data_IF_590953491838
#
_entry.id   IF_590953491838
#
_cell.length_a   1.000
_cell.length_b   1.000
_cell.length_c   1.000
_cell.angle_alpha   90.00
_cell.angle_beta   90.00
_cell.angle_gamma   90.00
#
_symmetry.space_group_name_H-M   'P 1'
#
loop_
_entity.id
_entity.type
_entity.pdbx_description
1 polymer ?
#
# COMPACT_ATOMS: atom_id res chain seq x y z
N UNK A 1 -8.13 -7.52 8.79
CA UNK A 1 -6.40 -6.80 8.93
C UNK A 1 -5.89 -5.97 9.62
N UNK A 2 -4.77 -5.94 10.30
CA UNK A 2 -4.33 -4.92 11.17
C UNK A 2 -2.73 -4.97 10.09
N UNK A 3 -2.20 -3.68 9.44
CA UNK A 3 -1.29 -3.45 9.20
C UNK A 3 -0.28 -2.27 10.13
N UNK A 4 0.65 -2.80 10.68
CA UNK A 4 1.46 -1.82 11.80
C UNK A 4 2.87 -1.47 11.38
N UNK A 5 3.42 -0.19 11.18
CA UNK A 5 4.44 -0.06 10.96
C UNK A 5 5.46 1.34 12.00
N UNK A 6 5.96 0.90 12.18
CA UNK A 6 6.97 1.60 13.07
C UNK A 6 8.52 2.28 12.91
N UNK A 7 9.01 3.24 12.75
CA UNK A 7 9.82 3.60 12.85
C UNK A 7 10.75 4.44 13.97
N UNK A 8 12.11 4.14 13.46
CA UNK A 8 12.92 4.61 14.93
C UNK A 8 14.53 5.29 14.70
N UNK A 9 14.23 6.30 14.91
CA UNK A 9 15.83 6.35 14.81
C UNK A 9 16.72 7.97 15.25
N UNK A 10 17.43 8.37 15.17
CA UNK A 10 17.77 9.68 15.37
C UNK A 10 17.18 10.90 14.34
N UNK A 11 16.96 12.00 14.83
CA UNK A 11 17.15 13.16 14.23
C UNK A 11 18.31 13.98 13.78
N UNK A 12 18.12 15.34 13.38
CA UNK A 12 19.36 16.04 12.77
C UNK A 12 20.30 16.19 14.12
N UNK A 13 19.48 16.84 15.20
CA UNK A 13 20.13 16.78 16.45
C UNK A 13 20.54 15.69 17.70
N UNK A 14 20.56 14.41 16.95
CA UNK A 14 20.79 13.58 18.06
C UNK A 14 19.72 13.08 18.93
N UNK A 15 18.74 13.32 18.48
CA UNK A 15 17.09 13.05 19.54
C UNK A 15 16.58 12.24 19.18
N UNK A 16 16.51 10.72 20.04
CA UNK A 16 15.57 9.67 19.57
C UNK A 16 14.27 9.76 19.25
N UNK A 17 13.72 9.45 17.80
CA UNK A 17 12.25 9.92 17.36
C UNK A 17 11.57 8.72 16.73
N UNK A 18 10.48 8.56 17.17
CA UNK A 18 9.25 7.53 16.36
C UNK A 18 8.67 7.96 15.75
N UNK A 19 7.89 7.41 14.85
CA UNK A 19 6.78 7.20 13.71
C UNK A 19 6.20 6.04 13.64
N UNK A 20 4.77 6.13 14.38
CA UNK A 20 3.82 4.66 14.23
C UNK A 20 3.01 5.17 13.35
N UNK A 21 2.26 4.43 12.39
CA UNK A 21 1.42 4.32 11.46
C UNK A 21 0.08 2.90 11.26
N UNK A 22 -0.83 2.77 11.80
CA UNK A 22 -1.33 1.65 11.28
C UNK A 22 -2.90 1.53 10.81
N UNK A 23 -3.20 0.74 9.97
CA UNK A 23 -4.21 0.62 9.17
C UNK A 23 -5.53 -0.83 9.99
N UNK A 24 -6.15 -0.43 10.06
CA UNK A 24 -7.22 -1.41 10.38
C UNK A 24 -8.37 -1.79 8.84
N UNK A 25 -8.17 -2.75 8.65
CA UNK A 25 -9.01 -3.25 7.19
C UNK A 25 -9.80 -4.43 7.93
N UNK A 26 -11.64 -4.19 7.11
CA UNK A 26 -12.02 -4.63 7.48
C UNK A 26 -12.71 -5.84 6.60
N UNK A 27 -13.42 -6.92 6.01
CA UNK A 27 -14.00 -7.36 5.35
C UNK A 27 -15.38 -6.07 4.63
N UNK A 28 -14.93 -6.31 2.88
CA UNK A 28 -15.42 -5.11 2.44
C UNK A 28 -15.99 -6.06 1.04
N UNK A 29 -17.06 -5.24 0.25
CA UNK A 29 -17.87 -5.32 -0.55
C UNK A 29 -16.92 -4.96 -1.81
N UNK A 30 -16.66 -6.07 -2.56
CA UNK A 30 -16.02 -5.67 -4.39
C UNK A 30 -17.10 -6.21 -5.20
N UNK A 31 -17.63 -5.46 -5.52
CA UNK A 31 -19.36 -5.38 -6.82
C UNK A 31 -20.27 -6.10 -5.53
N UNK A 32 -20.61 -7.33 -5.90
CA UNK A 32 -21.51 -7.66 -5.47
C UNK A 32 -21.03 -8.65 -3.87
N UNK A 33 -20.10 -8.90 -4.15
CA UNK A 33 -19.25 -10.07 -3.29
C UNK A 33 -18.78 -9.78 -2.16
N UNK A 34 -19.04 -9.99 -0.89
CA UNK A 34 -18.23 -9.58 0.56
C UNK A 34 -17.38 -10.16 0.51
N UNK A 35 -16.50 -9.79 0.56
CA UNK A 35 -14.78 -10.51 0.32
C UNK A 35 -13.86 -10.59 2.43
N UNK A 36 -13.13 -11.30 2.56
CA UNK A 36 -12.58 -11.15 3.75
C UNK A 36 -11.38 -10.38 3.23
N UNK A 37 -11.02 -9.35 4.62
CA UNK A 37 -9.92 -8.71 4.42
C UNK A 37 -8.62 -8.70 4.23
N UNK A 38 -8.39 -10.17 4.13
CA UNK A 38 -6.94 -10.83 3.98
C UNK A 38 -6.96 -10.99 2.83
N UNK A 39 -8.52 -10.98 1.38
CA UNK A 39 -8.33 -10.96 0.32
C UNK A 39 -7.94 -10.04 -0.67
N UNK A 40 -9.10 -9.23 -0.02
CA UNK A 40 -8.94 -7.86 0.01
C UNK A 40 -7.67 -7.18 -0.29
N UNK A 41 -7.04 -7.21 0.81
CA UNK A 41 -5.52 -6.95 1.03
C UNK A 41 -4.31 -7.20 0.38
N UNK A 42 -4.03 -8.50 0.37
CA UNK A 42 -3.82 -9.04 -1.00
C UNK A 42 -3.43 -9.25 -2.21
N UNK A 43 -4.88 -8.78 -2.63
CA UNK A 43 -5.93 -8.44 -4.03
C UNK A 43 -4.95 -7.22 -4.87
N UNK A 44 -5.23 -6.09 -4.01
CA UNK A 44 -5.24 -4.24 -4.27
C UNK A 44 -4.21 -4.50 -4.72
N UNK A 45 -3.06 -4.90 -4.08
CA UNK A 45 -1.23 -4.35 -4.62
C UNK A 45 -1.21 -5.52 -5.05
N UNK A 46 -1.65 -6.60 -6.02
CA UNK A 46 -1.42 -7.67 -6.95
C UNK A 46 -2.41 -6.71 -8.23
N UNK A 47 -3.48 -6.40 -8.20
CA UNK A 47 -4.40 -5.51 -9.43
C UNK A 47 -4.04 -4.10 -9.63
N UNK A 48 -3.00 -3.48 -8.89
CA UNK A 48 -2.21 -1.88 -8.93
C UNK A 48 -1.40 -2.79 -9.31
N UNK A 49 -0.10 -3.28 -9.53
CA UNK A 49 0.70 -3.29 -10.21
C UNK A 49 0.35 -4.19 -11.59
N UNK A 50 -0.58 -4.87 -11.20
CA UNK A 50 -0.95 -5.28 -12.86
C UNK A 50 -1.13 -3.92 -13.71
N UNK A 51 -1.95 -3.08 -12.84
CA UNK A 51 -2.69 -1.72 -13.61
C UNK A 51 -1.14 -1.09 -14.47
N UNK A 52 -0.35 -0.78 -12.75
CA UNK A 52 1.30 -0.20 -13.20
C UNK A 52 1.70 -0.25 -14.67
N UNK A 53 1.82 -2.13 -14.51
CA UNK A 53 2.40 -2.81 -16.15
C UNK A 53 1.98 -2.26 -17.40
N UNK A 54 -0.08 -2.07 -17.14
CA UNK A 54 0.07 -2.13 -18.29
C UNK A 54 -0.37 -0.49 -18.94
N UNK A 55 -0.25 -0.02 -18.05
CA UNK A 55 -0.05 2.08 -17.81
C UNK A 55 0.70 2.25 -18.45
N UNK A 56 2.50 1.58 -18.04
CA UNK A 56 3.57 2.47 -18.14
C UNK A 56 4.82 1.18 -19.03
N UNK A 57 5.38 2.10 -19.95
CA UNK A 57 6.53 1.14 -20.58
C UNK A 57 7.57 0.44 -19.80
N UNK A 58 7.57 -0.54 -18.77
CA UNK A 58 8.31 -1.01 -17.66
C UNK A 58 9.23 -2.58 -18.57
N UNK A 59 10.03 -2.47 -19.00
CA UNK A 59 11.12 -3.97 -19.20
C UNK A 59 11.97 -4.76 -18.62
N UNK A 60 11.47 -5.64 -18.73
CA UNK A 60 12.85 -6.80 -17.74
C UNK A 60 12.00 -6.67 -16.13
N UNK A 61 12.57 -7.51 -15.43
CA UNK A 61 12.42 -7.79 -13.74
C UNK A 61 12.62 -6.55 -13.12
N UNK A 62 11.14 -6.05 -12.42
CA UNK A 62 10.63 -4.85 -11.71
C UNK A 62 10.34 -5.76 -10.36
N UNK A 63 11.32 -4.79 -9.50
CA UNK A 63 11.32 -5.63 -7.85
C UNK A 63 10.18 -4.67 -7.19
N UNK A 64 9.65 -4.76 -5.78
CA UNK A 64 8.76 -3.79 -5.42
C UNK A 64 9.26 -2.70 -4.83
N UNK A 65 10.98 -2.99 -4.53
CA UNK A 65 11.69 -1.71 -4.18
C UNK A 65 11.73 -0.68 -5.56
N UNK A 66 11.62 -0.90 -6.34
CA UNK A 66 11.93 0.05 -7.86
C UNK A 66 10.08 0.73 -7.69
N UNK A 67 9.32 0.22 -7.24
CA UNK A 67 8.02 1.10 -7.25
C UNK A 67 8.18 2.07 -6.75
N UNK A 68 7.56 3.44 -7.58
CA UNK A 68 7.21 4.37 -6.63
C UNK A 68 6.36 4.60 -5.90
N UNK A 69 6.23 4.79 -4.49
CA UNK A 69 5.75 4.62 -3.67
C UNK A 69 4.42 5.35 -3.76
N UNK A 70 4.72 6.44 -3.82
CA UNK A 70 3.64 7.43 -4.22
C UNK A 70 2.52 7.54 -5.21
N UNK A 71 2.58 6.83 -5.90
CA UNK A 71 2.42 6.48 -7.33
C UNK A 71 1.61 5.14 -7.21
N UNK A 72 2.24 4.04 -6.40
CA UNK A 72 1.08 2.52 -6.06
C UNK A 72 0.75 2.59 -4.46
N UNK A 73 0.37 3.63 -3.52
CA UNK A 73 -0.36 3.80 -2.64
C UNK A 73 -1.16 4.68 -2.94
N UNK A 74 -1.21 5.58 -4.06
CA UNK A 74 -2.41 6.50 -4.26
C UNK A 74 -3.42 6.07 -5.65
N UNK A 75 -2.68 4.82 -6.45
CA UNK A 75 -3.50 3.91 -6.76
C UNK A 75 -4.77 3.45 -6.98
N UNK A 76 -5.69 3.31 -7.99
CA UNK A 76 -6.85 3.14 -7.61
C UNK A 76 -7.51 2.10 -7.03
N UNK A 77 -6.47 1.05 -7.05
CA UNK A 77 -6.99 -0.56 -6.76
C UNK A 77 -6.31 -0.14 -5.05
N UNK A 78 -5.72 0.20 -4.51
CA UNK A 78 -4.38 0.20 -3.12
C UNK A 78 -5.42 1.21 -2.50
N UNK A 79 -5.66 2.33 -3.10
CA UNK A 79 -6.69 3.42 -2.07
C UNK A 79 -7.72 2.92 -1.95
N UNK A 80 -8.31 2.04 -2.95
CA UNK A 80 -9.79 1.61 -2.56
C UNK A 80 -10.06 0.79 -1.53
N UNK A 81 -8.71 -0.01 -0.73
CA UNK A 81 -8.95 -1.23 -0.17
C UNK A 81 -8.32 -0.40 1.18
N UNK A 82 -7.16 0.31 1.20
CA UNK A 82 -6.45 1.14 2.34
C UNK A 82 -6.86 2.20 2.97
N UNK A 83 -7.69 3.40 1.98
CA UNK A 83 -7.76 4.59 2.17
C UNK A 83 -7.11 5.26 1.57
N UNK A 84 -7.09 6.47 1.43
CA UNK A 84 -6.12 7.77 1.01
C UNK A 84 -5.06 7.97 2.20
N UNK A 85 -4.17 7.87 0.86
CA UNK A 85 -2.31 7.79 1.69
C UNK A 85 -2.02 9.40 1.78
N UNK A 86 -2.40 9.74 3.13
CA UNK A 86 -1.61 11.05 3.71
C UNK A 86 -0.63 10.76 4.23
N UNK A 87 0.51 11.95 4.03
CA UNK A 87 1.20 12.21 4.44
C UNK A 87 1.88 12.98 6.16
#
# INVERSE_FOLDING_TARGET
VVVYASVQGLDKFGRLRRKEKSYKIFPSYVGKTKLRAIQTTTAAPLCEVAHMLLTHDWKGTILQSKLPTRTFLGGPFVESIYGKFEL
#
